data_IF_377277859243
#
_entry.id   IF_377277859243
#
_cell.length_a   1.000
_cell.length_b   1.000
_cell.length_c   1.000
_cell.angle_alpha   90.00
_cell.angle_beta   90.00
_cell.angle_gamma   90.00
#
_symmetry.space_group_name_H-M   'P 1'
#
loop_
_entity.id
_entity.type
_entity.pdbx_description
1 polymer ?
#
# COMPACT_ATOMS: atom_id res chain seq x y z
N UNK A 1 15.06 15.56 -16.71
CA UNK A 1 14.76 15.75 -15.07
C UNK A 1 15.27 16.40 -14.69
N UNK A 2 14.27 17.32 -13.78
CA UNK A 2 15.08 17.95 -12.17
C UNK A 2 15.61 16.88 -11.35
N UNK A 3 16.53 17.07 -10.60
CA UNK A 3 16.41 15.88 -9.48
C UNK A 3 15.23 16.32 -8.03
N UNK A 4 14.71 15.00 -8.43
CA UNK A 4 13.68 14.84 -7.47
C UNK A 4 14.30 14.23 -5.80
N UNK A 5 13.93 14.66 -4.97
CA UNK A 5 14.34 13.85 -3.46
C UNK A 5 12.79 13.38 -3.23
N UNK A 6 12.85 11.87 -2.52
CA UNK A 6 11.87 10.85 -2.01
C UNK A 6 12.30 11.42 -0.55
N UNK A 7 11.05 11.42 -0.22
CA UNK A 7 10.89 12.81 1.53
C UNK A 7 9.39 11.79 2.05
N UNK A 8 9.29 11.26 3.81
CA UNK A 8 8.10 10.91 4.07
C UNK A 8 7.37 12.07 4.95
N UNK A 9 6.28 12.05 4.63
CA UNK A 9 4.79 12.60 5.66
C UNK A 9 5.24 12.42 7.22
N UNK A 10 6.17 13.50 7.76
CA UNK A 10 5.89 13.68 9.05
C UNK A 10 4.35 14.17 9.67
N UNK A 11 3.76 14.78 8.99
CA UNK A 11 2.16 15.53 9.90
C UNK A 11 1.72 14.25 9.99
N UNK A 12 0.98 14.53 11.36
CA UNK A 12 -0.19 13.67 11.73
C UNK A 12 -1.32 14.29 10.99
N UNK A 13 -1.54 15.52 10.74
CA UNK A 13 -3.08 16.08 10.86
C UNK A 13 -3.75 15.30 9.48
N UNK A 14 -3.47 14.64 8.66
CA UNK A 14 -3.69 14.71 7.79
C UNK A 14 -3.75 13.25 7.03
N UNK A 15 -3.44 12.17 8.19
CA UNK A 15 -3.98 10.82 8.24
C UNK A 15 -2.83 10.15 7.02
N UNK A 16 -1.99 10.95 6.59
CA UNK A 16 -0.70 10.54 5.72
C UNK A 16 0.77 10.73 6.30
N UNK A 17 0.41 10.83 7.07
CA UNK A 17 1.53 10.41 8.67
C UNK A 17 2.55 8.51 8.22
N UNK A 18 3.65 8.89 7.85
CA UNK A 18 4.18 7.77 7.57
C UNK A 18 4.48 7.62 5.85
N UNK A 19 3.69 7.90 4.73
CA UNK A 19 3.49 8.10 3.68
C UNK A 19 4.78 8.91 2.92
N UNK A 20 5.22 7.73 1.60
CA UNK A 20 6.16 8.65 0.58
C UNK A 20 6.10 9.49 -0.12
N UNK A 21 6.06 10.33 -0.50
CA UNK A 21 6.52 11.21 -1.52
C UNK A 21 7.83 11.37 -1.95
N UNK A 22 7.71 12.27 -3.51
CA UNK A 22 8.72 12.68 -3.89
C UNK A 22 8.24 14.50 -4.40
N UNK A 23 9.43 14.96 -4.50
CA UNK A 23 9.44 16.64 -4.38
C UNK A 23 11.11 17.30 -4.89
N UNK A 24 10.57 18.12 -5.83
CA UNK A 24 11.68 19.01 -6.91
C UNK A 24 12.44 19.30 -5.43
N UNK A 25 13.64 19.73 -5.68
CA UNK A 25 14.56 19.96 -5.10
C UNK A 25 15.07 21.56 -5.20
N UNK A 26 13.90 22.72 -5.45
CA UNK A 26 14.38 23.83 -5.90
C UNK A 26 14.11 24.35 -4.37
N UNK A 27 15.20 24.56 -3.87
CA UNK A 27 16.10 25.48 -2.87
C UNK A 27 16.18 26.74 -3.20
N UNK A 28 15.26 27.85 -2.95
CA UNK A 28 15.93 29.10 -3.45
C UNK A 28 17.11 29.81 -2.71
N UNK A 29 18.24 29.73 -3.70
CA UNK A 29 19.21 30.85 -3.57
C UNK A 29 19.04 32.24 -3.26
N UNK A 30 19.53 33.09 -2.35
CA UNK A 30 19.45 34.20 -2.04
C UNK A 30 19.88 34.38 -3.06
N UNK A 31 19.07 35.41 -3.95
CA UNK A 31 18.92 36.24 -5.21
C UNK A 31 18.51 35.63 -6.75
N UNK A 32 18.13 34.70 -6.25
CA UNK A 32 17.41 34.24 -7.59
C UNK A 32 16.16 34.04 -6.75
N UNK A 33 15.15 34.54 -8.46
CA UNK A 33 13.94 33.59 -8.48
C UNK A 33 13.88 32.15 -9.05
N UNK A 34 14.25 31.21 -8.55
CA UNK A 34 13.57 29.86 -9.35
C UNK A 34 12.33 30.12 -9.26
N UNK A 35 12.01 29.41 -10.04
CA UNK A 35 10.51 29.12 -10.65
C UNK A 35 10.70 27.82 -9.63
N UNK A 36 9.58 27.89 -8.77
CA UNK A 36 9.10 27.20 -7.81
C UNK A 36 8.76 26.25 -8.31
N UNK A 37 9.30 25.07 -8.48
CA UNK A 37 8.89 23.63 -9.12
C UNK A 37 7.85 23.01 -7.86
N UNK A 38 6.65 22.85 -8.39
CA UNK A 38 5.57 22.76 -7.73
C UNK A 38 4.92 21.25 -7.83
N UNK A 39 6.04 20.58 -8.83
CA UNK A 39 5.73 19.06 -8.54
C UNK A 39 5.95 18.53 -7.32
N UNK A 40 4.95 17.58 -6.93
CA UNK A 40 4.16 16.98 -6.16
C UNK A 40 4.11 15.23 -6.38
N UNK A 41 5.01 14.20 -6.02
CA UNK A 41 4.19 12.91 -6.35
C UNK A 41 4.14 11.95 -5.35
N UNK A 42 3.26 10.71 -5.05
CA UNK A 42 3.47 9.76 -4.33
C UNK A 42 4.43 9.06 -4.42
N UNK A 43 5.04 8.35 -3.75
CA UNK A 43 6.13 7.05 -4.16
C UNK A 43 6.25 6.16 -4.78
N UNK A 44 4.80 5.75 -4.39
CA UNK A 44 3.78 4.83 -4.71
C UNK A 44 3.59 4.94 -6.46
N UNK A 45 2.85 5.78 -6.51
CA UNK A 45 2.68 5.96 -8.08
C UNK A 45 3.74 6.32 -9.18
N UNK A 46 4.58 7.02 -8.45
CA UNK A 46 5.98 7.41 -9.19
C UNK A 46 6.40 5.72 -9.16
N UNK A 47 6.96 4.87 -8.63
CA UNK A 47 7.25 3.63 -8.77
C UNK A 47 6.32 3.20 -10.28
N UNK A 48 4.89 3.25 -9.87
CA UNK A 48 4.33 2.48 -10.86
C UNK A 48 4.25 3.13 -12.24
N UNK A 49 4.61 4.36 -12.83
CA UNK A 49 5.07 5.52 -13.74
C UNK A 49 6.22 4.59 -14.06
N UNK A 50 7.04 4.57 -13.31
CA UNK A 50 8.86 4.22 -13.65
C UNK A 50 8.94 2.91 -14.11
N UNK A 51 7.95 1.95 -13.28
CA UNK A 51 7.49 0.26 -14.25
C UNK A 51 7.13 0.22 -15.68
N UNK A 52 5.95 1.24 -15.43
CA UNK A 52 5.47 0.96 -16.96
C UNK A 52 6.21 1.86 -17.65
N UNK A 53 6.81 2.68 -17.56
CA UNK A 53 7.77 3.38 -19.07
C UNK A 53 9.17 2.50 -19.15
N UNK A 54 9.50 1.45 -18.15
CA UNK A 54 10.71 0.84 -18.29
C UNK A 54 9.86 -0.65 -19.24
N UNK A 55 8.91 -1.10 -19.13
CA UNK A 55 8.10 -1.74 -19.51
C UNK A 55 8.29 -1.27 -21.47
N UNK A 56 7.41 -0.39 -21.34
CA UNK A 56 7.30 0.56 -22.45
C UNK A 56 8.65 0.44 -23.18
N UNK A 57 9.98 1.40 -22.69
CA UNK A 57 11.41 1.13 -23.13
C UNK A 57 11.56 -0.90 -23.53
N UNK A 58 11.74 -1.25 -22.87
CA UNK A 58 12.00 -2.64 -22.94
C UNK A 58 11.34 -3.10 -24.33
N UNK A 59 10.08 -2.93 -24.60
CA UNK A 59 9.07 -3.08 -25.72
C UNK A 59 9.68 -2.43 -27.00
N UNK A 60 9.97 -1.07 -27.17
CA UNK A 60 10.78 -0.35 -27.74
C UNK A 60 11.89 -0.55 -28.35
N UNK A 61 12.87 -1.26 -27.15
CA UNK A 61 14.27 -1.67 -27.31
C UNK A 61 14.31 -3.13 -28.01
N UNK A 62 13.12 -4.35 -27.66
CA UNK A 62 13.13 -5.54 -28.44
C UNK A 62 12.85 -5.00 -30.12
N UNK A 63 11.89 -3.85 -29.92
CA UNK A 63 11.65 -3.56 -31.65
C UNK A 63 12.60 -2.87 -32.33
N UNK A 64 13.46 -2.29 -31.68
CA UNK A 64 14.79 -1.58 -32.78
C UNK A 64 15.60 -2.32 -33.22
N UNK A 65 15.34 -3.40 -33.50
CA UNK A 65 16.17 -4.13 -34.49
C UNK A 65 15.26 -3.78 -36.26
N UNK A 66 14.60 -3.16 -36.34
CA UNK A 66 13.97 -3.49 -37.88
C UNK A 66 12.66 -1.70 -38.07
N UNK A 67 13.32 -1.30 -38.61
CA UNK A 67 12.56 0.35 -39.37
C UNK A 67 12.34 1.17 -38.97
N UNK A 68 12.97 2.48 -38.78
CA UNK A 68 12.02 3.95 -38.85
C UNK A 68 10.75 4.09 -39.61
N UNK A 69 9.58 4.85 -39.26
CA UNK A 69 8.75 5.53 -40.24
C UNK A 69 7.65 5.73 -39.39
N UNK A 70 7.73 7.17 -38.71
CA UNK A 70 6.26 7.95 -38.37
C UNK A 70 5.27 7.22 -37.80
N UNK A 71 4.69 8.17 -36.76
CA UNK A 71 3.54 8.77 -37.13
C UNK A 71 2.07 8.25 -37.71
N UNK A 72 1.44 7.57 -36.72
CA UNK A 72 0.00 7.42 -36.57
C UNK A 72 -0.93 6.97 -35.47
N UNK A 73 -1.51 7.65 -35.00
CA UNK A 73 -2.67 7.20 -33.98
C UNK A 73 -3.28 6.03 -34.46
N UNK A 74 -3.74 5.50 -33.42
CA UNK A 74 -5.43 4.43 -32.83
C UNK A 74 -4.48 2.99 -32.36
N UNK A 75 -5.34 2.75 -31.58
CA UNK A 75 -5.31 1.90 -30.56
C UNK A 75 -3.89 0.93 -29.54
N UNK A 76 -4.42 1.85 -28.42
CA UNK A 76 -4.38 1.08 -27.23
C UNK A 76 -5.04 1.12 -26.49
N UNK A 77 -5.63 0.19 -26.26
CA UNK A 77 -6.92 -0.24 -25.42
C UNK A 77 -6.78 0.45 -24.11
N UNK A 78 -7.87 1.09 -23.71
CA UNK A 78 -7.52 1.68 -22.07
C UNK A 78 -8.14 0.67 -21.26
N UNK A 79 -7.56 -0.44 -20.66
CA UNK A 79 -8.01 -1.41 -19.91
C UNK A 79 -7.57 -0.84 -18.28
N UNK A 80 -8.63 -0.03 -17.88
CA UNK A 80 -8.51 0.61 -16.25
C UNK A 80 -7.85 0.18 -15.22
N UNK A 81 -6.78 1.11 -15.18
CA UNK A 81 -6.19 0.73 -13.79
C UNK A 81 -6.72 0.80 -12.73
N UNK A 82 -8.05 1.36 -12.45
CA UNK A 82 -9.33 1.35 -11.88
C UNK A 82 -9.84 0.44 -11.49
N UNK A 83 -9.75 -0.81 -12.57
CA UNK A 83 -10.47 -1.99 -12.23
C UNK A 83 -9.92 -3.01 -11.06
N UNK A 84 -8.63 -3.36 -11.51
CA UNK A 84 -7.40 -3.82 -10.74
C UNK A 84 -7.80 -3.33 -9.28
N UNK A 85 -7.63 -2.26 -9.15
CA UNK A 85 -7.16 -1.20 -7.90
C UNK A 85 -8.43 -1.76 -6.85
N UNK A 86 -10.05 -1.50 -7.35
CA UNK A 86 -11.16 -1.70 -6.88
C UNK A 86 -11.11 -3.29 -6.39
N UNK A 87 -10.93 -4.41 -7.16
CA UNK A 87 -10.15 -6.15 -6.86
C UNK A 87 -9.68 -5.83 -6.08
N UNK A 88 -8.78 -5.29 -5.96
CA UNK A 88 -7.66 -5.85 -4.47
C UNK A 88 -7.85 -5.21 -3.09
N UNK A 89 -8.89 -4.08 -3.13
CA UNK A 89 -9.68 -3.47 -2.32
C UNK A 89 -11.04 -4.40 -1.71
N UNK A 90 -11.26 -5.15 -2.67
CA UNK A 90 -12.80 -5.45 -2.31
C UNK A 90 -11.92 -7.21 -1.46
N UNK A 91 -10.99 -7.67 -2.54
CA UNK A 91 -10.37 -9.11 -1.60
C UNK A 91 -9.42 -8.25 -0.43
N UNK A 92 -8.49 -7.03 -0.23
CA UNK A 92 -8.43 -6.80 1.23
C UNK A 92 -9.58 -6.79 2.43
N UNK A 93 -11.03 -6.13 2.10
CA UNK A 93 -11.51 -6.63 2.82
C UNK A 93 -12.21 -7.79 3.30
N UNK A 94 -12.23 -8.51 2.13
CA UNK A 94 -12.76 -10.00 2.40
C UNK A 94 -11.53 -10.75 3.20
N UNK A 95 -10.01 -10.95 2.95
CA UNK A 95 -8.91 -11.08 4.18
C UNK A 95 -9.24 -10.82 5.33
N UNK A 96 -9.46 -9.14 5.60
CA UNK A 96 -9.78 -8.35 6.95
C UNK A 96 -11.19 -8.95 7.52
N UNK A 97 -12.17 -9.57 6.77
CA UNK A 97 -13.09 -9.99 7.52
C UNK A 97 -13.16 -11.35 8.42
N UNK A 98 -12.35 -12.26 7.17
CA UNK A 98 -12.04 -13.78 7.39
C UNK A 98 -11.04 -13.57 8.87
N UNK A 99 -10.12 -12.68 8.53
CA UNK A 99 -8.91 -12.49 9.57
C UNK A 99 -9.72 -12.07 11.35
N UNK A 100 -10.66 -11.63 11.59
CA UNK A 100 -11.52 -11.21 12.57
C UNK A 100 -12.29 -12.21 12.65
N UNK A 101 -12.87 -13.12 12.27
CA UNK A 101 -13.54 -14.02 12.21
C UNK A 101 -12.95 -14.82 13.33
N UNK A 102 -11.84 -15.06 12.34
CA UNK A 102 -10.57 -16.29 13.08
C UNK A 102 -10.36 -16.17 14.69
N UNK A 103 -9.44 -14.61 14.78
CA UNK A 103 -9.50 -13.96 15.95
C UNK A 103 -10.29 -14.10 16.86
N UNK A 104 -11.69 -13.81 17.02
CA UNK A 104 -12.87 -13.90 17.38
C UNK A 104 -13.40 -15.21 18.35
N UNK A 105 -12.92 -16.03 17.25
CA UNK A 105 -12.89 -17.19 17.48
C UNK A 105 -12.15 -18.33 17.97
N UNK A 106 -10.64 -17.57 18.00
CA UNK A 106 -9.90 -18.25 18.78
C UNK A 106 -9.66 -17.69 20.14
N UNK A 107 -10.44 -16.41 20.56
CA UNK A 107 -10.55 -15.37 21.94
C UNK A 107 -11.70 -16.16 22.62
N UNK A 108 -12.57 -16.66 21.72
CA UNK A 108 -14.27 -17.23 22.56
C UNK A 108 -13.74 -18.73 22.96
N UNK A 109 -12.91 -19.33 21.94
CA UNK A 109 -12.11 -20.87 22.24
C UNK A 109 -11.70 -20.89 23.74
N UNK A 110 -10.36 -19.58 23.86
CA UNK A 110 -9.45 -19.85 24.86
C UNK A 110 -10.28 -19.25 25.97
N UNK A 111 -11.05 -18.46 26.10
CA UNK A 111 -12.47 -17.98 26.97
C UNK A 111 -13.02 -18.74 27.53
N UNK A 112 -13.58 -19.65 26.72
CA UNK A 112 -13.97 -21.32 27.34
C UNK A 112 -13.37 -22.43 27.96
N UNK A 113 -12.10 -22.35 27.74
CA UNK A 113 -11.41 -22.75 28.33
C UNK A 113 -10.60 -22.40 29.54
N UNK A 114 -10.75 -21.42 29.72
CA UNK A 114 -10.39 -20.57 30.86
C UNK A 114 -11.34 -20.68 31.78
N UNK A 115 -12.52 -20.36 32.09
CA UNK A 115 -13.47 -20.68 32.43
C UNK A 115 -14.21 -21.93 32.85
N UNK A 116 -13.62 -22.49 31.97
CA UNK A 116 -14.23 -24.48 32.50
C UNK A 116 -12.81 -24.90 33.40
N UNK A 117 -11.65 -24.19 33.59
CA UNK A 117 -10.59 -24.92 34.37
C UNK A 117 -10.94 -24.14 35.74
N UNK A 118 -11.43 -22.51 35.89
CA UNK A 118 -11.74 -22.05 36.99
C UNK A 118 -12.73 -22.88 37.78
N UNK A 119 -13.97 -23.22 37.17
CA UNK A 119 -14.93 -24.21 37.72
C UNK A 119 -14.96 -25.51 38.10
N UNK A 120 -13.81 -26.10 37.04
CA UNK A 120 -13.35 -27.28 37.76
C UNK A 120 -11.83 -27.25 38.36
N UNK A 121 -11.47 -26.08 39.06
CA UNK A 121 -10.51 -26.08 39.97
C UNK A 121 -11.25 -25.63 41.12
N UNK A 122 -12.37 -24.86 41.51
CA UNK A 122 -13.43 -24.63 42.58
C UNK A 122 -13.88 -26.04 42.92
N UNK A 123 -14.63 -27.03 41.81
CA UNK A 123 -15.28 -28.44 42.23
C UNK A 123 -14.08 -29.32 42.73
N UNK A 124 -13.12 -29.43 42.32
CA UNK A 124 -11.94 -29.83 43.22
C UNK A 124 -11.62 -29.38 44.55
N UNK A 125 -11.55 -28.08 44.75
CA UNK A 125 -11.17 -27.37 45.79
C UNK A 125 -12.57 -27.30 46.95
N UNK A 126 -13.64 -28.06 46.88
CA UNK A 126 -15.08 -27.90 47.34
C UNK A 126 -15.07 -29.28 47.68
N UNK A 127 -14.42 -30.57 46.92
CA UNK A 127 -14.63 -32.02 47.13
C UNK A 127 -13.25 -31.68 48.53
N UNK A 128 -12.46 -31.59 48.08
CA UNK A 128 -10.96 -31.54 49.32
C UNK A 128 -11.27 -30.77 50.55
N UNK A 129 -12.22 -29.64 50.79
CA UNK A 129 -12.51 -29.15 51.65
C UNK A 129 -13.86 -30.26 52.55
N UNK A 130 -14.52 -30.74 51.64
CA UNK A 130 -16.16 -31.56 52.28
C UNK A 130 -15.10 -32.94 52.30
N UNK A 131 -14.01 -33.16 52.22
CA UNK A 131 -13.81 -34.94 52.54
C UNK A 131 -12.93 -34.77 53.92
#
# INVERSE_FOLDING_TARGET
MEPVKRLTCVKEENGNCGREFIKCLSKPQPGQVLKKCGHFEWLDEYVERLKFEASTQELNFNFGGQLGVEHASHLVDRADPMMDSAEVKCELKKIGKQLKQLIERQANMMAGAFYCSVIAMDFFYLMFINR
#
